data_IF_681111534617
#
_entry.id   IF_681111534617
#
_cell.length_a   1.000
_cell.length_b   1.000
_cell.length_c   1.000
_cell.angle_alpha   90.00
_cell.angle_beta   90.00
_cell.angle_gamma   90.00
#
_symmetry.space_group_name_H-M   'P 1'
#
loop_
_entity.id
_entity.type
_entity.pdbx_description
1 polymer ?
#
# COMPACT_ATOMS: atom_id res chain seq x y z
N UNK A 1 -6.81 71.64 37.80
CA UNK A 1 -7.69 72.98 37.78
C UNK A 1 -8.84 72.13 37.35
N UNK A 2 -10.06 72.24 38.14
CA UNK A 2 -11.53 71.91 37.97
C UNK A 2 -11.86 70.42 37.12
N UNK A 3 -12.38 69.99 38.11
CA UNK A 3 -13.52 68.61 37.67
C UNK A 3 -14.86 69.06 37.61
N UNK A 4 -15.60 68.45 36.54
CA UNK A 4 -16.68 68.85 36.33
C UNK A 4 -17.32 66.78 35.99
N UNK A 5 -18.16 66.66 36.44
CA UNK A 5 -19.32 65.67 36.28
C UNK A 5 -20.23 66.28 35.84
N UNK A 6 -21.19 65.48 34.77
CA UNK A 6 -22.56 65.87 34.57
C UNK A 6 -22.94 64.55 34.61
N UNK A 7 -23.61 64.04 35.10
CA UNK A 7 -24.49 62.52 34.39
C UNK A 7 -25.95 63.02 33.67
N UNK A 8 -26.10 61.84 32.71
CA UNK A 8 -27.56 62.43 32.61
C UNK A 8 -28.17 60.81 32.06
N UNK A 9 -29.30 60.58 32.99
CA UNK A 9 -30.38 59.57 32.64
C UNK A 9 -31.16 59.71 31.82
N UNK A 10 -31.44 58.90 30.71
CA UNK A 10 -32.80 58.62 30.58
C UNK A 10 -32.96 57.43 29.09
N UNK A 11 -33.77 56.33 29.24
CA UNK A 11 -34.96 55.73 28.59
C UNK A 11 -34.35 54.64 27.87
N UNK A 12 -34.50 53.55 28.44
CA UNK A 12 -35.07 52.17 27.60
C UNK A 12 -35.72 52.14 26.25
N UNK A 13 -35.74 51.79 25.14
CA UNK A 13 -36.29 51.15 24.20
C UNK A 13 -36.01 49.51 24.14
N UNK A 14 -37.02 48.80 23.64
CA UNK A 14 -36.72 46.87 23.04
C UNK A 14 -36.54 46.91 22.00
N UNK A 15 -34.85 46.28 21.75
CA UNK A 15 -34.24 46.22 20.13
C UNK A 15 -34.91 44.71 20.02
N UNK A 16 -35.86 44.39 19.12
CA UNK A 16 -36.10 43.13 18.64
C UNK A 16 -34.79 42.34 18.63
N UNK A 17 -35.59 40.65 18.58
CA UNK A 17 -34.12 40.05 18.39
C UNK A 17 -33.61 39.94 17.11
N UNK A 18 -32.50 40.37 16.59
CA UNK A 18 -31.78 40.17 14.90
C UNK A 18 -32.41 38.29 14.45
N UNK A 19 -32.60 38.54 13.78
CA UNK A 19 -33.17 37.14 13.09
C UNK A 19 -31.94 36.21 12.75
N UNK A 20 -32.18 34.77 12.77
CA UNK A 20 -31.32 33.96 12.55
C UNK A 20 -30.98 33.44 11.15
N UNK A 21 -29.39 34.12 10.85
CA UNK A 21 -28.83 32.96 9.54
C UNK A 21 -27.43 32.11 10.19
N UNK A 22 -28.01 31.36 10.30
CA UNK A 22 -27.03 30.20 10.51
C UNK A 22 -26.73 29.50 8.69
N UNK A 23 -25.69 30.05 8.45
CA UNK A 23 -25.01 29.85 7.17
C UNK A 23 -24.63 28.27 7.52
N UNK A 24 -25.36 27.36 7.47
CA UNK A 24 -25.14 25.67 7.46
C UNK A 24 -24.47 25.45 6.04
N UNK A 25 -22.98 25.84 6.29
CA UNK A 25 -22.32 25.28 5.34
C UNK A 25 -21.95 23.43 5.39
N UNK A 26 -23.15 23.43 3.73
CA UNK A 26 -23.26 22.26 3.69
C UNK A 26 -21.47 21.49 3.38
N UNK A 27 -21.19 20.92 4.48
CA UNK A 27 -20.18 20.49 4.16
C UNK A 27 -20.19 19.28 3.01
N UNK A 28 -19.55 19.26 2.00
CA UNK A 28 -19.62 18.39 0.01
C UNK A 28 -19.59 17.40 1.53
N UNK A 29 -19.59 16.15 1.55
CA UNK A 29 -19.27 15.06 1.23
C UNK A 29 -18.53 14.70 0.80
N UNK A 30 -17.06 14.70 1.07
CA UNK A 30 -16.23 14.15 0.38
C UNK A 30 -16.51 12.66 -0.03
N UNK A 31 -16.97 12.15 -1.51
CA UNK A 31 -17.10 10.85 -1.95
C UNK A 31 -16.06 9.64 -1.19
N UNK A 32 -17.08 9.37 -0.37
CA UNK A 32 -16.39 7.99 0.27
C UNK A 32 -16.65 7.22 -0.92
N UNK A 33 -15.60 6.63 -1.38
CA UNK A 33 -15.37 5.42 -2.26
C UNK A 33 -15.77 4.63 -1.42
N UNK A 34 -16.55 3.55 -0.96
CA UNK A 34 -16.39 2.49 -0.56
C UNK A 34 -15.31 1.58 -0.86
N UNK A 35 -14.67 1.17 0.21
CA UNK A 35 -13.63 0.33 0.18
C UNK A 35 -14.14 -1.35 -0.19
N UNK A 36 -13.45 -1.58 -1.50
CA UNK A 36 -13.74 -2.93 -1.78
C UNK A 36 -13.37 -4.30 -0.83
N UNK A 37 -14.53 -4.86 -0.80
CA UNK A 37 -14.41 -6.26 0.37
C UNK A 37 -14.48 -7.62 -0.36
N UNK A 38 -14.12 -7.23 -1.69
CA UNK A 38 -13.83 -8.60 -2.51
C UNK A 38 -12.73 -8.77 -2.37
N UNK A 39 -11.88 -10.13 -3.14
CA UNK A 39 -10.94 -10.43 -3.79
C UNK A 39 -10.46 -9.37 -4.81
N UNK A 40 -9.19 -8.97 -4.51
CA UNK A 40 -8.72 -8.06 -5.46
C UNK A 40 -7.36 -8.28 -5.68
N UNK A 41 -6.91 -8.45 -7.32
CA UNK A 41 -5.83 -8.30 -7.58
C UNK A 41 -5.23 -6.91 -8.22
N UNK A 42 -4.32 -6.87 -8.10
CA UNK A 42 -3.60 -5.40 -8.73
C UNK A 42 -2.97 -5.59 -9.89
N UNK A 43 -3.05 -5.25 -11.38
CA UNK A 43 -2.00 -4.72 -11.88
C UNK A 43 -1.34 -3.40 -12.09
N UNK A 44 -0.33 -3.71 -12.70
CA UNK A 44 0.74 -2.68 -12.40
C UNK A 44 1.18 -1.89 -13.58
N UNK A 45 0.61 -1.53 -14.81
CA UNK A 45 0.61 -1.50 -16.11
C UNK A 45 0.16 -0.23 -15.85
N UNK A 46 -0.67 0.78 -15.31
CA UNK A 46 -1.19 1.94 -15.52
C UNK A 46 -0.27 2.93 -14.79
N UNK A 47 0.82 2.65 -14.00
CA UNK A 47 1.82 2.76 -13.78
C UNK A 47 2.85 3.65 -14.27
N UNK A 48 3.26 4.95 -13.82
CA UNK A 48 4.32 5.36 -14.49
C UNK A 48 6.03 4.93 -14.47
N UNK A 49 6.98 4.40 -15.43
CA UNK A 49 8.17 3.96 -15.15
C UNK A 49 9.08 4.90 -14.68
N UNK A 50 9.51 4.32 -13.22
CA UNK A 50 10.27 4.70 -12.17
C UNK A 50 9.46 5.88 -10.91
N UNK A 51 7.96 5.41 -11.23
CA UNK A 51 7.34 6.33 -9.87
C UNK A 51 7.33 5.60 -9.29
N UNK A 52 7.03 6.14 -7.79
CA UNK A 52 7.37 5.25 -6.38
C UNK A 52 6.30 5.52 -6.20
N UNK A 53 5.93 3.93 -5.97
CA UNK A 53 4.29 3.34 -5.44
C UNK A 53 4.49 3.25 -3.65
N UNK A 54 3.37 4.33 -3.70
CA UNK A 54 2.52 4.56 -2.25
C UNK A 54 1.09 4.84 -2.56
N UNK A 55 0.54 5.14 -3.17
CA UNK A 55 -1.18 5.83 -2.83
C UNK A 55 -1.59 5.57 -3.88
N UNK A 56 -1.19 5.45 -4.84
CA UNK A 56 -1.79 4.75 -5.78
C UNK A 56 -3.07 3.82 -6.12
N UNK A 57 -2.77 2.52 -4.67
CA UNK A 57 -3.83 1.54 -4.99
C UNK A 57 -4.63 1.67 -3.94
N UNK A 58 -4.45 2.89 -3.01
CA UNK A 58 -5.31 3.09 -1.58
C UNK A 58 -7.24 3.08 -1.57
N UNK A 59 -7.35 3.58 -3.02
CA UNK A 59 -8.86 3.25 -3.39
C UNK A 59 -8.90 1.86 -2.98
N UNK A 60 -8.33 1.36 -3.40
CA UNK A 60 -8.59 -0.19 -3.59
C UNK A 60 -7.54 -0.88 -1.98
N UNK A 61 -7.92 -0.54 -1.08
CA UNK A 61 -7.46 -0.80 0.06
C UNK A 61 -6.06 -1.28 0.62
N UNK A 62 -5.24 -0.54 -0.53
CA UNK A 62 -3.79 -1.07 0.33
C UNK A 62 -3.01 0.29 -0.45
N UNK A 63 -2.42 0.29 0.85
CA UNK A 63 -0.38 1.20 0.35
C UNK A 63 0.34 0.49 0.65
N UNK A 64 1.65 1.17 -0.07
CA UNK A 64 2.65 0.62 -0.24
C UNK A 64 3.92 1.52 0.03
N UNK A 65 4.62 0.96 0.71
CA UNK A 65 5.79 1.76 0.86
C UNK A 65 7.04 0.75 0.56
N UNK A 66 8.10 1.72 -0.13
CA UNK A 66 9.81 1.23 -0.04
C UNK A 66 9.64 0.68 -1.61
N UNK A 67 8.59 0.64 -2.28
CA UNK A 67 8.00 0.60 -3.71
C UNK A 67 8.29 1.40 -4.49
N UNK A 68 9.19 0.96 -6.17
CA UNK A 68 9.50 1.71 -7.48
C UNK A 68 8.94 0.53 -8.75
N UNK A 69 7.88 1.20 -8.86
CA UNK A 69 7.21 0.34 -10.40
C UNK A 69 8.88 1.07 -11.74
N UNK A 70 8.72 -0.46 -12.40
CA UNK A 70 9.92 -0.62 -13.29
C UNK A 70 9.67 -1.84 -14.52
N UNK A 71 10.16 -1.12 -15.64
CA UNK A 71 10.57 -2.13 -16.89
C UNK A 71 11.04 -2.71 -16.81
N UNK A 72 11.42 -4.46 -16.14
CA UNK A 72 12.55 -4.74 -15.87
C UNK A 72 13.44 -4.59 -17.14
N UNK A 73 14.80 -4.74 -17.49
CA UNK A 73 15.32 -4.45 -18.83
C UNK A 73 16.15 -5.97 -18.97
N UNK A 74 16.48 -6.49 -17.62
CA UNK A 74 17.32 -8.16 -17.30
C UNK A 74 16.20 -9.15 -17.68
N UNK A 75 16.60 -10.03 -18.61
CA UNK A 75 15.69 -11.14 -18.53
C UNK A 75 14.88 -12.06 -16.92
N UNK A 76 15.70 -12.28 -16.55
CA UNK A 76 15.61 -12.88 -15.22
C UNK A 76 14.31 -11.89 -14.59
N UNK A 77 14.05 -10.48 -14.85
CA UNK A 77 13.44 -10.18 -13.63
C UNK A 77 11.79 -9.87 -14.64
N UNK A 78 11.88 -10.03 -16.24
CA UNK A 78 10.94 -9.97 -16.96
C UNK A 78 9.15 -10.47 -16.36
N UNK A 79 7.93 -10.05 -16.08
CA UNK A 79 7.44 -10.85 -15.63
C UNK A 79 6.61 -11.36 -16.37
N UNK A 80 5.85 -12.36 -16.31
CA UNK A 80 5.47 -13.56 -17.01
C UNK A 80 3.73 -12.29 -17.78
N UNK A 81 3.21 -11.82 -17.61
CA UNK A 81 2.14 -10.72 -17.94
C UNK A 81 2.74 -9.73 -17.85
N UNK A 82 2.34 -8.36 -18.75
CA UNK A 82 2.51 -6.64 -18.81
C UNK A 82 3.56 -6.67 -18.31
N UNK A 83 4.31 -5.73 -18.70
CA UNK A 83 5.61 -4.50 -18.68
C UNK A 83 6.23 -4.03 -17.32
N UNK A 84 5.54 -3.67 -16.50
CA UNK A 84 5.79 -3.10 -15.10
C UNK A 84 5.77 -4.27 -13.80
N UNK A 85 6.65 -3.86 -13.30
CA UNK A 85 6.81 -4.48 -11.59
C UNK A 85 7.16 -3.61 -10.60
N UNK A 86 6.77 -4.04 -9.32
CA UNK A 86 7.46 -3.44 -8.48
C UNK A 86 8.53 -4.09 -7.82
N UNK A 87 9.51 -3.14 -7.53
CA UNK A 87 10.51 -3.73 -7.11
C UNK A 87 11.40 -2.49 -6.06
N UNK A 88 12.03 -3.06 -4.98
CA UNK A 88 12.19 -2.40 -3.83
C UNK A 88 13.03 -0.98 -4.26
N UNK A 89 12.63 -0.02 -4.19
CA UNK A 89 13.43 1.44 -4.20
C UNK A 89 14.81 1.59 -3.51
N UNK A 90 15.68 2.48 -3.74
CA UNK A 90 17.32 2.64 -3.48
C UNK A 90 17.41 2.55 -2.24
N UNK A 91 18.27 2.01 -1.53
CA UNK A 91 18.02 1.68 0.07
C UNK A 91 17.41 1.59 0.80
N UNK A 92 16.36 0.76 0.40
CA UNK A 92 15.30 0.00 1.44
C UNK A 92 15.43 -1.06 1.10
N UNK A 93 15.42 -2.19 2.47
CA UNK A 93 15.55 -3.42 2.35
C UNK A 93 14.34 -4.48 2.36
N UNK A 94 13.07 -3.91 1.50
CA UNK A 94 11.88 -4.65 1.00
C UNK A 94 11.19 -3.51 0.69
N UNK A 95 9.66 -4.51 -0.06
CA UNK A 95 8.83 -3.47 -0.26
C UNK A 95 7.20 -3.84 0.92
N UNK A 96 6.66 -3.14 1.80
CA UNK A 96 5.57 -2.72 2.57
C UNK A 96 4.45 -2.99 2.16
N UNK A 97 3.58 -3.62 1.95
CA UNK A 97 2.00 -3.35 1.97
C UNK A 97 1.19 -3.17 3.10
N UNK A 98 0.52 -2.14 3.33
CA UNK A 98 -0.70 -1.91 4.56
C UNK A 98 -2.35 -2.32 4.18
N UNK A 99 -3.21 -3.26 4.58
CA UNK A 99 -4.09 -2.48 4.73
C UNK A 99 -5.06 -1.86 4.99
N UNK A 100 -6.35 -1.19 4.29
CA UNK A 100 -7.44 -0.67 4.77
C UNK A 100 -7.89 -0.87 5.95
N UNK A 101 -8.00 -2.54 5.87
CA UNK A 101 -8.79 -3.46 6.84
C UNK A 101 -7.82 -5.08 6.54
N UNK A 102 -7.77 -5.48 8.02
CA UNK A 102 -7.21 -7.12 7.92
C UNK A 102 -7.65 -7.63 6.46
N UNK A 103 -6.85 -8.14 6.27
CA UNK A 103 -6.83 -9.34 5.03
C UNK A 103 -6.69 -11.24 6.04
N UNK A 104 -6.85 -11.91 4.87
CA UNK A 104 -6.57 -13.58 5.26
C UNK A 104 -5.69 -14.01 3.97
N UNK A 105 -5.52 -13.65 3.09
CA UNK A 105 -4.57 -14.30 2.01
C UNK A 105 -4.13 -12.79 1.33
N UNK A 106 -2.73 -13.18 0.97
CA UNK A 106 -1.42 -12.37 0.26
C UNK A 106 -1.17 -13.07 -0.43
N UNK A 107 -1.25 -13.16 -1.93
CA UNK A 107 -0.34 -13.43 -2.90
C UNK A 107 0.65 -12.48 -3.56
N UNK A 108 2.22 -12.96 -4.29
CA UNK A 108 2.29 -11.85 -5.79
C UNK A 108 3.23 -13.16 -6.17
N UNK A 109 3.42 -12.94 -7.42
CA UNK A 109 4.49 -13.15 -8.04
C UNK A 109 5.40 -12.59 -7.72
N UNK A 110 6.77 -13.76 -8.02
CA UNK A 110 7.76 -13.14 -7.51
C UNK A 110 9.47 -13.81 -8.32
N UNK A 111 10.55 -12.36 -8.95
CA UNK A 111 11.34 -12.91 -9.27
C UNK A 111 12.74 -12.25 -8.42
N UNK A 112 14.01 -12.98 -7.68
CA UNK A 112 14.83 -12.73 -7.30
C UNK A 112 15.65 -13.52 -7.64
N UNK A 113 17.16 -12.99 -7.30
CA UNK A 113 18.24 -13.75 -7.40
C UNK A 113 18.64 -14.81 -6.40
N UNK A 114 18.05 -13.60 -5.22
CA UNK A 114 18.77 -14.42 -3.79
C UNK A 114 16.72 -14.91 -3.17
N UNK A 115 16.54 -15.44 -1.85
CA UNK A 115 15.76 -16.12 -1.60
C UNK A 115 15.06 -14.74 -1.06
N UNK A 116 13.59 -14.38 -1.28
CA UNK A 116 12.72 -13.50 -1.53
C UNK A 116 11.51 -14.25 -0.20
N UNK A 117 11.52 -13.21 0.93
CA UNK A 117 10.96 -13.78 2.31
C UNK A 117 9.53 -12.31 2.32
N UNK A 118 8.11 -13.31 2.56
CA UNK A 118 7.21 -12.71 2.92
C UNK A 118 6.71 -12.56 4.22
N UNK A 119 6.67 -11.65 4.86
CA UNK A 119 6.15 -11.79 6.56
C UNK A 119 5.06 -11.00 6.72
N UNK A 120 4.10 -11.25 7.47
CA UNK A 120 2.61 -10.92 7.60
C UNK A 120 2.72 -10.76 8.90
N UNK A 121 1.98 -9.36 9.58
CA UNK A 121 1.73 -9.10 10.32
C UNK A 121 0.61 -8.61 10.76
N UNK A 122 -0.01 -8.42 12.30
CA UNK A 122 -1.22 -7.92 12.50
C UNK A 122 -1.00 -6.34 12.94
N UNK A 123 -1.94 -6.03 13.13
CA UNK A 123 -2.32 -4.40 13.63
C UNK A 123 -1.25 -3.71 14.63
N UNK A 124 -0.70 -4.84 15.51
CA UNK A 124 0.19 -4.24 16.57
C UNK A 124 1.68 -4.35 15.77
N UNK A 125 1.50 -4.99 14.68
CA UNK A 125 2.95 -5.55 14.33
C UNK A 125 3.84 -6.87 14.19
N UNK A 126 3.13 -7.53 15.63
CA UNK A 126 3.49 -8.82 15.67
C UNK A 126 3.32 -9.36 14.63
N UNK A 127 4.75 -10.44 14.28
CA UNK A 127 4.71 -11.58 12.90
C UNK A 127 3.92 -12.54 13.01
N UNK A 128 2.83 -12.51 11.93
CA UNK A 128 1.72 -13.85 11.98
C UNK A 128 2.15 -15.04 11.72
N UNK A 129 2.77 -14.80 10.71
CA UNK A 129 3.82 -15.88 9.52
C UNK A 129 4.73 -15.53 8.54
N UNK A 130 5.57 -16.28 8.17
CA UNK A 130 6.65 -16.23 6.74
C UNK A 130 6.50 -17.14 6.07
N UNK A 131 7.05 -16.69 4.86
CA UNK A 131 7.24 -17.77 4.24
C UNK A 131 8.41 -17.55 3.04
N UNK A 132 9.09 -18.40 2.40
CA UNK A 132 9.81 -18.42 1.45
C UNK A 132 10.29 -18.92 0.39
N UNK A 133 10.59 -18.36 -1.18
CA UNK A 133 11.09 -18.95 -1.90
C UNK A 133 12.54 -19.31 -2.04
N UNK A 134 13.22 -20.18 -2.74
CA UNK A 134 14.53 -20.01 -3.79
C UNK A 134 14.91 -19.40 -4.74
N UNK A 135 15.84 -18.92 -5.09
CA UNK A 135 16.11 -18.26 -6.55
C UNK A 135 16.70 -19.13 -7.29
N UNK A 136 16.84 -20.71 -7.59
CA UNK A 136 17.96 -21.22 -8.32
C UNK A 136 17.31 -22.75 -8.58
N UNK A 137 17.10 -23.84 -9.45
CA UNK A 137 16.91 -24.65 -9.51
C UNK A 137 18.13 -25.44 -10.18
N UNK A 138 18.05 -27.56 -9.97
CA UNK A 138 19.59 -27.44 -10.53
C UNK A 138 18.43 -27.99 -11.94
N UNK A 139 19.31 -28.01 -12.92
CA UNK A 139 18.52 -28.62 -14.26
C UNK A 139 19.79 -29.95 -14.31
N UNK A 140 19.14 -30.66 -14.75
CA UNK A 140 20.58 -31.88 -15.06
C UNK A 140 19.74 -32.08 -17.14
N UNK A 141 21.22 -31.88 -17.60
CA UNK A 141 21.80 -32.07 -18.58
C UNK A 141 22.75 -32.77 -19.17
N UNK A 142 22.67 -33.64 -19.83
CA UNK A 142 24.31 -34.03 -20.39
C UNK A 142 25.10 -35.09 -19.55
N UNK A 143 24.54 -35.22 -18.14
CA UNK A 143 25.22 -35.97 -17.45
C UNK A 143 25.61 -34.35 -16.40
N UNK A 144 25.42 -33.80 -16.25
CA UNK A 144 25.97 -32.46 -15.53
C UNK A 144 24.36 -31.82 -14.77
N UNK A 145 25.30 -31.08 -13.81
CA UNK A 145 24.24 -30.26 -12.68
C UNK A 145 24.15 -28.99 -13.20
N UNK A 146 23.93 -28.19 -13.97
CA UNK A 146 23.67 -26.64 -14.20
C UNK A 146 22.72 -26.19 -13.37
N UNK A 147 23.30 -24.72 -12.79
CA UNK A 147 22.42 -23.90 -11.81
C UNK A 147 21.62 -23.01 -12.72
N UNK A 148 20.16 -22.92 -12.75
CA UNK A 148 19.60 -21.85 -13.39
C UNK A 148 18.49 -21.11 -12.45
N UNK A 149 18.68 -20.00 -12.57
CA UNK A 149 17.49 -19.40 -11.97
C UNK A 149 16.13 -19.85 -11.99
N UNK A 150 15.37 -19.35 -10.87
CA UNK A 150 13.72 -19.57 -10.71
C UNK A 150 13.19 -18.98 -11.83
N UNK A 151 12.23 -19.10 -12.70
CA UNK A 151 11.12 -18.60 -13.18
C UNK A 151 10.60 -17.16 -11.91
N UNK A 152 9.52 -16.55 -12.35
CA UNK A 152 8.57 -16.12 -11.11
C UNK A 152 7.79 -17.49 -10.61
N UNK A 153 7.75 -17.22 -9.39
CA UNK A 153 7.43 -17.68 -8.49
C UNK A 153 6.52 -17.35 -7.75
N UNK A 154 5.04 -17.71 -7.64
CA UNK A 154 3.89 -17.55 -6.55
C UNK A 154 4.66 -17.72 -5.03
N UNK A 155 4.38 -16.53 -4.38
CA UNK A 155 4.80 -16.39 -2.70
C UNK A 155 3.43 -15.91 -2.26
N UNK A 156 2.73 -16.93 -1.13
CA UNK A 156 1.22 -16.56 -0.69
C UNK A 156 1.19 -16.85 1.00
N UNK A 157 0.21 -16.26 1.22
CA UNK A 157 0.62 -16.52 3.11
C UNK A 157 -1.33 -16.43 3.16
N UNK A 158 -1.66 -17.25 4.47
CA UNK A 158 -3.08 -17.54 4.54
C UNK A 158 -3.49 -17.86 5.76
N UNK A 159 -3.69 -16.29 6.16
CA UNK A 159 -3.42 -16.32 7.60
C UNK A 159 -4.50 -15.06 7.92
N UNK A 160 -5.57 -15.46 8.95
CA UNK A 160 -6.49 -14.38 9.24
C UNK A 160 -5.86 -13.52 9.59
N UNK A 161 -6.63 -12.11 9.69
CA UNK A 161 -6.05 -10.71 10.61
C UNK A 161 -4.18 -9.92 10.10
N UNK A 162 -4.22 -10.31 8.85
CA UNK A 162 -3.27 -9.32 8.39
C UNK A 162 -3.36 -8.11 8.18
N UNK A 163 -2.58 -7.11 8.83
CA UNK A 163 -3.06 -5.85 8.62
C UNK A 163 -1.75 -4.88 7.70
N UNK A 164 -0.57 -5.53 8.10
CA UNK A 164 0.72 -5.39 6.47
C UNK A 164 1.46 -6.59 6.68
N UNK A 165 1.69 -6.82 5.65
CA UNK A 165 3.31 -7.49 5.01
C UNK A 165 4.55 -6.77 4.66
N UNK A 166 5.60 -7.57 4.67
CA UNK A 166 6.64 -7.00 3.99
C UNK A 166 7.43 -8.29 3.23
N UNK A 167 8.02 -7.66 1.87
CA UNK A 167 8.84 -8.69 0.82
C UNK A 167 10.19 -8.06 1.71
N UNK A 168 11.12 -9.10 1.52
CA UNK A 168 12.84 -8.77 1.93
C UNK A 168 13.44 -9.16 1.33
N UNK A 169 14.36 -9.56 0.59
CA UNK A 169 15.58 -10.24 0.07
C UNK A 169 17.29 -9.16 0.46
N UNK A 170 18.11 -10.39 0.31
CA UNK A 170 18.90 -9.85 0.44
C UNK A 170 19.78 -9.38 -1.03
N UNK A 171 19.27 -9.55 -1.90
CA UNK A 171 19.51 -8.68 -3.57
C UNK A 171 18.23 -8.48 -3.88
N UNK A 172 18.13 -8.36 -5.58
CA UNK A 172 17.22 -7.25 -6.10
C UNK A 172 16.24 -8.62 -6.22
N UNK A 173 14.95 -8.17 -6.12
CA UNK A 173 13.90 -8.63 -6.30
C UNK A 173 12.71 -8.14 -7.01
N UNK A 174 11.48 -8.77 -7.81
CA UNK A 174 10.85 -8.08 -8.42
C UNK A 174 9.15 -8.48 -7.85
N UNK A 175 8.12 -8.06 -7.62
CA UNK A 175 7.12 -8.27 -7.50
C UNK A 175 5.97 -7.98 -8.94
N UNK A 176 4.80 -8.88 -9.15
CA UNK A 176 3.83 -8.49 -10.13
C UNK A 176 2.97 -9.55 -9.52
N UNK A 177 1.51 -9.11 -10.18
CA UNK A 177 -0.13 -9.77 -10.17
C UNK A 177 0.10 -10.11 -8.71
N UNK A 178 -0.14 -8.81 -7.89
CA UNK A 178 -0.59 -8.97 -6.29
C UNK A 178 -1.92 -8.87 -5.86
N UNK A 179 -2.26 -9.95 -5.09
CA UNK A 179 -3.55 -10.19 -4.56
C UNK A 179 -3.37 -10.60 -3.58
N UNK A 180 -4.89 -10.24 -2.83
CA UNK A 180 -5.30 -9.98 -1.54
C UNK A 180 -6.88 -10.09 -1.45
N UNK A 181 -7.05 -11.07 0.13
CA UNK A 181 -8.28 -10.63 -0.30
C UNK A 181 -8.85 -11.19 1.57
N UNK A 182 -9.96 -10.86 1.74
CA UNK A 182 -10.23 -10.83 3.81
C UNK A 182 -11.32 -12.08 3.80
N UNK A 183 -11.36 -12.97 2.75
CA UNK A 183 -11.98 -14.31 2.90
C UNK A 183 -11.04 -15.86 2.84
#
# INVERSE_FOLDING_TARGET
MFSFLKSHTELSQPLAPPTSRHHLVRATAAEVTPLRLGPTQLDFEDLVEFERVENQYSTLGVQFWGAIAIRPSNPIFVPSSGCLVLMPSTFQAGIQAQFCRPVAIVQALVSGTRPVTLTALDSNGVVLERVSIGSYRYLWADGQAELAPLPQQPLQLQTPGIASILFESDAPFTLDNFFFSQL
#
